data_IF_830587095379
#
_entry.id   IF_830587095379
#
_cell.length_a   1.000
_cell.length_b   1.000
_cell.length_c   1.000
_cell.angle_alpha   90.00
_cell.angle_beta   90.00
_cell.angle_gamma   90.00
#
_symmetry.space_group_name_H-M   'P 1'
#
loop_
_entity.id
_entity.type
_entity.pdbx_description
1 polymer ?
#
# COMPACT_ATOMS: atom_id res chain seq x y z
N UNK A 1 -1.68 10.37 12.85
CA UNK A 1 -1.93 9.32 12.45
C UNK A 1 -3.38 9.24 12.94
N UNK A 2 -4.53 9.52 11.82
CA UNK A 2 -6.03 8.83 12.13
C UNK A 2 -6.39 7.71 12.20
N UNK A 3 -6.83 7.82 13.74
CA UNK A 3 -7.57 6.01 14.24
C UNK A 3 -8.47 6.36 13.11
N UNK A 4 -8.81 5.14 12.06
CA UNK A 4 -10.10 5.12 11.44
C UNK A 4 -10.68 3.98 12.79
N UNK A 5 -11.46 4.35 13.50
CA UNK A 5 -12.37 3.75 14.59
C UNK A 5 -13.65 2.67 13.38
N UNK A 6 -13.22 1.61 13.36
CA UNK A 6 -14.71 0.78 12.69
C UNK A 6 -15.31 0.54 13.60
N UNK A 7 -16.75 1.06 13.30
CA UNK A 7 -17.75 0.85 14.25
C UNK A 7 -18.30 -0.71 14.82
N UNK A 8 -18.26 -1.00 15.39
CA UNK A 8 -18.47 -2.31 15.83
C UNK A 8 -19.98 -2.00 15.80
N UNK A 9 -20.79 -2.26 14.98
CA UNK A 9 -22.52 -2.20 15.14
C UNK A 9 -22.47 -3.69 15.43
N UNK A 10 -22.84 -3.81 16.33
CA UNK A 10 -23.51 -5.42 16.85
C UNK A 10 -25.08 -4.61 16.59
N UNK A 11 -25.31 -4.93 15.47
CA UNK A 11 -27.05 -5.34 15.39
C UNK A 11 -27.60 -6.89 15.62
N UNK A 12 -27.95 -6.78 17.04
CA UNK A 12 -28.47 -7.83 17.12
C UNK A 12 -30.22 -7.71 16.80
N UNK A 13 -30.17 -8.50 15.66
CA UNK A 13 -31.88 -8.38 15.29
C UNK A 13 -31.84 -10.44 15.29
N UNK A 14 -32.57 -10.61 16.09
CA UNK A 14 -33.46 -11.82 15.87
C UNK A 14 -34.01 -12.17 15.32
N UNK A 15 -33.65 -13.15 14.81
CA UNK A 15 -35.19 -13.69 13.93
C UNK A 15 -34.67 -15.65 13.67
N UNK A 16 -35.56 -16.13 14.24
CA UNK A 16 -35.05 -17.68 14.13
C UNK A 16 -36.38 -18.25 13.25
N UNK A 17 -35.09 -18.14 12.15
CA UNK A 17 -35.34 -18.87 10.98
C UNK A 17 -33.89 -20.39 10.96
N UNK A 18 -34.45 -21.64 10.86
CA UNK A 18 -33.44 -22.77 10.60
C UNK A 18 -32.72 -22.95 9.46
N UNK A 19 -31.49 -21.88 9.27
CA UNK A 19 -31.11 -21.77 7.97
C UNK A 19 -29.28 -21.49 8.80
N UNK A 20 -28.53 -22.68 7.90
CA UNK A 20 -27.60 -22.86 8.73
C UNK A 20 -26.48 -21.70 8.52
N UNK A 21 -25.95 -21.29 10.07
CA UNK A 21 -25.72 -20.12 10.32
C UNK A 21 -23.91 -20.07 9.48
N UNK A 22 -23.71 -19.49 8.94
CA UNK A 22 -22.33 -19.03 8.19
C UNK A 22 -21.47 -18.40 9.51
N UNK A 23 -20.13 -18.82 9.40
CA UNK A 23 -19.31 -18.60 10.25
C UNK A 23 -19.46 -16.96 10.64
N UNK A 24 -19.76 -16.88 12.66
CA UNK A 24 -19.50 -15.72 12.99
C UNK A 24 -18.43 -14.81 12.63
N UNK A 25 -18.50 -13.85 11.93
CA UNK A 25 -16.77 -12.94 12.08
C UNK A 25 -16.25 -12.40 13.38
N UNK A 26 -15.52 -12.66 13.42
CA UNK A 26 -15.13 -12.13 14.99
C UNK A 26 -13.46 -11.08 15.05
N UNK A 27 -14.16 -10.46 14.24
CA UNK A 27 -12.98 -8.73 13.84
C UNK A 27 -12.20 -8.29 15.09
N UNK A 28 -11.35 -8.88 16.03
CA UNK A 28 -10.91 -8.53 16.90
C UNK A 28 -9.72 -7.62 16.48
N UNK A 29 -8.80 -8.30 15.31
CA UNK A 29 -7.87 -7.58 14.69
C UNK A 29 -8.02 -7.00 13.42
N UNK A 30 -7.13 -5.96 12.61
CA UNK A 30 -6.94 -5.64 11.48
C UNK A 30 -7.05 -6.51 10.42
N UNK A 31 -5.87 -7.59 10.86
CA UNK A 31 -5.85 -9.11 10.08
C UNK A 31 -7.35 -9.41 10.05
N UNK A 32 -7.99 -9.84 11.34
CA UNK A 32 -9.43 -9.96 11.18
C UNK A 32 -10.31 -9.33 10.11
N UNK A 33 -10.23 -8.23 10.00
CA UNK A 33 -10.76 -7.41 9.32
C UNK A 33 -10.71 -7.68 7.85
N UNK A 34 -9.29 -7.45 7.66
CA UNK A 34 -8.94 -7.66 6.15
C UNK A 34 -9.37 -9.26 5.95
N UNK A 35 -9.10 -10.20 6.54
CA UNK A 35 -9.96 -11.72 6.23
C UNK A 35 -11.14 -11.73 5.76
N UNK A 36 -12.10 -10.94 6.85
CA UNK A 36 -13.62 -10.64 6.34
C UNK A 36 -13.62 -9.73 4.94
N UNK A 37 -13.03 -8.83 4.96
CA UNK A 37 -13.21 -8.00 3.88
C UNK A 37 -12.85 -8.90 2.26
N UNK A 38 -11.88 -8.89 2.04
CA UNK A 38 -11.08 -9.89 1.33
C UNK A 38 -12.05 -11.02 1.15
N UNK A 39 -13.02 -11.49 1.64
CA UNK A 39 -14.08 -12.65 1.69
C UNK A 39 -15.59 -11.88 0.86
N UNK A 40 -15.60 -10.72 1.56
CA UNK A 40 -16.75 -10.16 0.77
C UNK A 40 -16.32 -10.07 -0.27
N UNK A 41 -15.44 -9.47 -0.93
CA UNK A 41 -14.74 -8.95 -2.09
C UNK A 41 -14.98 -10.25 -3.24
N UNK A 42 -14.43 -11.25 -2.47
CA UNK A 42 -14.40 -12.84 -3.47
C UNK A 42 -15.57 -13.13 -3.42
N UNK A 43 -16.83 -13.17 -2.77
CA UNK A 43 -18.19 -13.57 -2.41
C UNK A 43 -19.18 -12.68 -3.71
N UNK A 44 -18.37 -11.95 -3.77
CA UNK A 44 -19.56 -10.74 -4.41
C UNK A 44 -19.85 -11.69 -6.15
N UNK A 45 -21.08 -11.44 -6.42
CA UNK A 45 -21.66 -12.57 -7.56
C UNK A 45 -21.57 -13.71 -7.53
N UNK A 46 -21.39 -14.29 -6.32
CA UNK A 46 -21.27 -15.82 -6.32
C UNK A 46 -22.75 -16.35 -5.95
N UNK A 47 -23.89 -15.95 -5.40
CA UNK A 47 -25.88 -16.38 -5.82
C UNK A 47 -25.88 -16.10 -7.23
N UNK A 48 -25.46 -14.70 -7.94
CA UNK A 48 -26.26 -14.71 -9.10
C UNK A 48 -25.11 -15.92 -10.38
N UNK A 49 -23.65 -16.07 -9.92
CA UNK A 49 -22.75 -16.89 -10.84
C UNK A 49 -23.58 -18.75 -10.44
N UNK A 50 -24.01 -18.82 -9.60
CA UNK A 50 -24.73 -19.97 -9.30
C UNK A 50 -26.16 -20.44 -10.06
N UNK A 51 -26.80 -19.43 -10.32
CA UNK A 51 -28.00 -19.48 -10.51
C UNK A 51 -28.43 -18.74 -12.24
N UNK A 52 -27.44 -18.37 -12.89
CA UNK A 52 -27.27 -17.82 -14.15
C UNK A 52 -26.09 -18.94 -14.94
N UNK A 53 -25.05 -19.69 -14.40
CA UNK A 53 -23.91 -19.44 -15.14
C UNK A 53 -23.73 -21.31 -14.68
N UNK A 54 -24.01 -21.82 -13.49
CA UNK A 54 -24.05 -23.27 -12.86
C UNK A 54 -25.02 -23.41 -12.73
N UNK A 55 -26.38 -23.22 -13.22
CA UNK A 55 -27.84 -24.03 -13.62
C UNK A 55 -28.24 -24.00 -12.22
N UNK A 56 -28.09 -23.57 -11.01
CA UNK A 56 -28.66 -23.99 -9.72
C UNK A 56 -29.70 -23.32 -9.47
N UNK A 57 -31.08 -23.87 -9.25
CA UNK A 57 -32.69 -23.54 -9.50
C UNK A 57 -32.46 -22.16 -8.07
N UNK A 58 -32.70 -21.53 -8.37
CA UNK A 58 -32.71 -20.03 -6.95
C UNK A 58 -33.49 -20.59 -5.97
N UNK A 59 -34.37 -21.69 -5.99
CA UNK A 59 -35.14 -22.67 -4.55
C UNK A 59 -33.67 -23.03 -4.05
N UNK A 60 -32.60 -23.47 -4.79
CA UNK A 60 -31.54 -24.33 -4.16
C UNK A 60 -30.32 -23.37 -3.82
N UNK A 61 -30.33 -22.36 -4.00
CA UNK A 61 -29.37 -21.57 -3.67
C UNK A 61 -29.08 -21.60 -1.94
N UNK A 62 -29.48 -22.01 -1.15
CA UNK A 62 -29.33 -21.82 0.28
C UNK A 62 -28.72 -23.04 0.41
N UNK A 63 -29.20 -24.66 -0.19
CA UNK A 63 -28.14 -26.09 -0.35
C UNK A 63 -26.81 -25.47 -0.89
N UNK A 64 -26.42 -24.86 -2.11
CA UNK A 64 -25.32 -24.39 -2.37
C UNK A 64 -24.86 -23.77 -1.83
N UNK A 65 -24.76 -22.54 -0.44
CA UNK A 65 -24.23 -21.95 0.20
C UNK A 65 -23.81 -22.97 1.39
N UNK A 66 -24.85 -23.65 1.41
CA UNK A 66 -24.39 -24.62 2.74
C UNK A 66 -23.05 -25.79 2.22
N UNK A 67 -23.13 -26.14 0.86
CA UNK A 67 -22.42 -26.68 0.07
C UNK A 67 -20.66 -26.30 0.24
N UNK A 68 -20.54 -24.71 0.40
CA UNK A 68 -19.92 -24.21 0.49
C UNK A 68 -18.87 -24.03 1.50
N UNK A 69 -19.89 -24.03 2.77
CA UNK A 69 -19.62 -24.18 4.28
C UNK A 69 -18.93 -25.25 4.24
N UNK A 70 -19.90 -26.37 3.96
CA UNK A 70 -19.27 -28.00 4.02
C UNK A 70 -18.19 -28.60 3.69
N UNK A 71 -17.99 -27.67 2.45
CA UNK A 71 -16.94 -27.45 1.38
C UNK A 71 -15.66 -27.20 1.83
N UNK A 72 -15.44 -26.66 2.83
CA UNK A 72 -14.54 -25.93 3.25
C UNK A 72 -13.73 -27.05 4.90
N UNK A 73 -14.91 -27.90 5.15
CA UNK A 73 -14.60 -28.80 5.74
C UNK A 73 -14.32 -30.31 5.62
N UNK A 74 -14.61 -30.85 4.52
CA UNK A 74 -14.61 -32.03 3.96
C UNK A 74 -15.71 -32.33 2.76
N UNK A 75 -15.23 -33.36 1.96
CA UNK A 75 -15.75 -33.79 1.11
C UNK A 75 -16.72 -35.37 0.75
N UNK A 76 -17.58 -34.94 -0.48
CA UNK A 76 -18.92 -35.44 -0.73
C UNK A 76 -19.84 -35.96 -1.97
N UNK A 77 -20.20 -36.95 -2.27
CA UNK A 77 -21.15 -37.65 -3.47
C UNK A 77 -22.71 -37.56 -3.71
N UNK A 78 -23.16 -36.75 -4.48
CA UNK A 78 -24.39 -36.86 -4.74
C UNK A 78 -25.58 -37.45 -5.79
N UNK A 79 -26.99 -37.49 -6.30
CA UNK A 79 -27.76 -38.07 -6.82
C UNK A 79 -28.75 -36.88 -7.73
N UNK A 80 -29.07 -36.21 -7.01
CA UNK A 80 -30.54 -35.48 -7.13
C UNK A 80 -29.81 -33.58 -7.75
N UNK A 81 -30.71 -32.83 -7.76
CA UNK A 81 -30.41 -31.39 -8.03
C UNK A 81 -30.10 -30.81 -6.45
N UNK A 82 -31.07 -30.83 -5.74
CA UNK A 82 -30.28 -30.10 -4.50
C UNK A 82 -28.88 -30.87 -3.69
N UNK A 83 -28.81 -31.99 -4.19
CA UNK A 83 -27.55 -32.90 -3.86
C UNK A 83 -26.53 -32.52 -4.37
N UNK A 84 -26.26 -31.61 -6.01
CA UNK A 84 -25.91 -31.55 -6.60
C UNK A 84 -25.18 -30.09 -6.54
N UNK A 85 -26.63 -29.44 -6.12
CA UNK A 85 -25.96 -27.78 -5.62
C UNK A 85 -25.44 -27.82 -4.18
N UNK A 86 -25.48 -28.70 -3.52
CA UNK A 86 -24.65 -29.12 -2.18
C UNK A 86 -23.52 -29.51 -2.53
N UNK A 87 -23.17 -30.16 -3.44
CA UNK A 87 -21.57 -30.40 -3.74
C UNK A 87 -20.91 -29.91 -4.36
N UNK A 88 -21.62 -28.97 -5.25
CA UNK A 88 -21.03 -27.54 -6.09
C UNK A 88 -20.68 -26.77 -5.10
N UNK A 89 -21.20 -26.32 -4.17
CA UNK A 89 -21.17 -25.39 -2.97
C UNK A 89 -19.73 -25.71 -2.07
N UNK A 90 -20.06 -27.26 -2.14
CA UNK A 90 -18.74 -28.22 -1.17
C UNK A 90 -17.53 -27.68 -1.49
N UNK A 91 -17.54 -28.42 -3.30
CA UNK A 91 -16.29 -27.94 -3.83
C UNK A 91 -15.40 -26.57 -4.01
N UNK A 92 -16.79 -25.69 -4.07
CA UNK A 92 -16.09 -24.41 -4.22
C UNK A 92 -15.38 -23.80 -2.69
N UNK A 93 -16.38 -24.33 -1.42
CA UNK A 93 -15.84 -23.94 0.11
C UNK A 93 -14.27 -25.05 0.15
N UNK A 94 -14.20 -26.07 -0.26
CA UNK A 94 -12.75 -26.47 -0.17
C UNK A 94 -11.74 -25.67 -1.29
N UNK A 95 -11.77 -25.47 -2.39
CA UNK A 95 -11.25 -24.25 -3.04
C UNK A 95 -11.14 -22.43 -2.23
N UNK A 96 -11.87 -22.52 -1.73
CA UNK A 96 -12.24 -21.30 -1.09
C UNK A 96 -11.11 -21.10 -0.06
N UNK A 97 -11.09 -22.35 0.65
CA UNK A 97 -10.76 -22.04 2.05
C UNK A 97 -9.44 -22.77 2.01
N UNK A 98 -8.78 -23.44 0.83
CA UNK A 98 -7.44 -24.16 0.39
C UNK A 98 -7.19 -23.72 -0.41
N UNK A 99 -6.66 -23.69 -1.53
CA UNK A 99 -5.46 -22.77 -2.92
C UNK A 99 -6.03 -21.43 -2.90
N UNK A 100 -7.11 -21.04 -2.97
CA UNK A 100 -7.81 -19.70 -3.07
C UNK A 100 -6.90 -18.58 -1.61
N UNK A 101 -7.41 -19.13 -0.22
CA UNK A 101 -7.14 -18.58 0.79
C UNK A 101 -5.69 -18.69 0.85
N UNK A 102 -4.68 -19.79 0.63
CA UNK A 102 -3.42 -19.85 0.94
C UNK A 102 -2.59 -19.38 -0.19
N UNK A 103 -3.07 -18.90 -1.70
CA UNK A 103 -2.54 -18.31 -2.81
C UNK A 103 -2.74 -16.35 -2.21
N UNK A 104 -3.96 -16.30 -1.57
CA UNK A 104 -4.04 -15.16 -0.81
C UNK A 104 -3.22 -14.60 -0.13
N UNK A 105 -2.96 -15.40 1.43
CA UNK A 105 -2.04 -15.38 2.16
C UNK A 105 -1.08 -15.37 1.80
N UNK A 106 -0.41 -16.22 1.20
CA UNK A 106 1.45 -16.40 0.56
C UNK A 106 1.90 -14.92 -0.26
N UNK A 107 0.25 -13.92 -1.47
CA UNK A 107 0.83 -12.92 -1.48
C UNK A 107 0.96 -12.01 -0.88
N UNK A 108 0.21 -11.93 0.45
CA UNK A 108 0.12 -10.75 1.14
C UNK A 108 0.95 -10.58 2.06
N UNK A 109 1.76 -11.80 2.81
CA UNK A 109 2.54 -11.66 3.97
C UNK A 109 3.71 -12.72 3.62
N UNK A 110 3.99 -13.58 2.65
CA UNK A 110 5.02 -14.44 1.71
C UNK A 110 4.42 -15.58 2.47
N UNK A 111 5.12 -16.97 1.32
CA UNK A 111 5.07 -18.13 1.84
C UNK A 111 5.39 -18.69 3.38
N UNK A 112 6.31 -18.47 3.42
CA UNK A 112 7.34 -18.71 5.01
C UNK A 112 6.64 -17.82 6.17
N UNK A 113 5.86 -17.07 6.13
CA UNK A 113 5.31 -15.99 7.21
C UNK A 113 4.70 -16.96 8.61
N UNK A 114 4.87 -16.63 9.26
CA UNK A 114 4.26 -16.48 10.88
C UNK A 114 3.02 -15.53 10.92
N UNK A 115 2.88 -14.98 10.14
CA UNK A 115 1.50 -13.75 10.21
C UNK A 115 0.90 -14.69 9.20
N UNK A 116 -0.73 -14.92 9.43
CA UNK A 116 -1.58 -15.10 8.38
C UNK A 116 -2.63 -14.23 8.86
N UNK A 117 -3.91 -14.56 7.30
CA UNK A 117 -5.01 -13.53 7.17
C UNK A 117 -5.89 -15.35 8.43
N UNK A 118 -7.08 -14.52 8.97
CA UNK A 118 -8.20 -15.48 9.65
C UNK A 118 -9.00 -15.92 8.60
N UNK A 119 -8.57 -17.96 8.03
CA UNK A 119 -9.64 -18.36 7.54
C UNK A 119 -11.04 -18.27 7.87
N UNK A 120 -11.36 -18.28 9.17
CA UNK A 120 -12.67 -17.71 9.62
C UNK A 120 -13.55 -17.06 9.16
N UNK A 121 -13.01 -15.91 9.56
CA UNK A 121 -13.02 -14.92 8.96
C UNK A 121 -12.95 -14.13 7.80
N UNK A 122 -12.24 -14.72 6.72
CA UNK A 122 -12.23 -14.77 5.32
C UNK A 122 -13.69 -15.59 4.53
N UNK A 123 -13.85 -16.57 5.15
CA UNK A 123 -15.53 -17.52 4.83
C UNK A 123 -16.65 -17.16 5.21
N UNK A 124 -16.19 -16.02 6.49
CA UNK A 124 -17.59 -15.38 6.95
C UNK A 124 -17.77 -14.04 6.07
N UNK A 125 -16.68 -13.63 5.63
CA UNK A 125 -16.65 -12.67 4.89
C UNK A 125 -17.67 -13.07 3.15
N UNK A 126 -16.89 -14.05 2.67
CA UNK A 126 -17.01 -14.79 1.17
C UNK A 126 -18.94 -14.97 1.34
N UNK A 127 -19.39 -15.92 2.23
CA UNK A 127 -20.59 -16.30 2.45
C UNK A 127 -21.30 -15.33 3.33
N UNK A 128 -21.20 -13.93 4.24
CA UNK A 128 -22.24 -12.39 4.05
C UNK A 128 -22.64 -12.09 3.13
N UNK A 129 -21.64 -12.12 1.94
CA UNK A 129 -22.32 -11.88 0.36
C UNK A 129 -22.75 -12.70 -0.14
N UNK A 130 -22.46 -13.57 -0.38
CA UNK A 130 -23.06 -14.71 -0.95
C UNK A 130 -24.70 -14.97 -0.64
N UNK A 131 -25.13 -14.55 0.99
CA UNK A 131 -26.29 -14.43 1.50
C UNK A 131 -26.86 -12.98 1.38
N UNK A 132 -26.59 -12.30 1.06
CA UNK A 132 -26.91 -10.75 1.02
C UNK A 132 -27.05 -10.24 2.21
N UNK A 133 -26.19 -10.55 3.57
CA UNK A 133 -25.94 -10.50 4.68
C UNK A 133 -24.28 -9.59 4.65
N UNK A 134 -23.81 -9.08 3.92
CA UNK A 134 -22.29 -8.63 4.32
C UNK A 134 -22.86 -6.88 5.17
N UNK A 135 -22.28 -6.80 6.24
CA UNK A 135 -22.33 -5.16 6.94
C UNK A 135 -21.72 -4.38 5.97
N UNK A 136 -20.87 -4.87 5.03
CA UNK A 136 -20.09 -3.56 4.30
C UNK A 136 -20.33 -4.13 2.72
N UNK A 137 -20.14 -3.03 2.06
CA UNK A 137 -20.50 -2.85 0.35
C UNK A 137 -18.84 -3.68 -0.14
N UNK A 138 -18.42 -4.19 -1.49
CA UNK A 138 -17.80 -4.96 -1.95
C UNK A 138 -16.91 -3.82 -2.34
N UNK A 139 -17.01 -1.95 -2.94
CA UNK A 139 -16.54 -1.02 -2.71
C UNK A 139 -15.85 -0.58 -1.51
N UNK A 140 -16.39 -0.53 -0.45
CA UNK A 140 -15.85 -0.48 0.78
C UNK A 140 -14.71 -1.14 1.13
N UNK A 141 -15.19 -2.29 0.98
CA UNK A 141 -14.37 -3.41 1.41
C UNK A 141 -12.81 -3.62 0.68
N UNK A 142 -13.09 -3.15 -0.77
CA UNK A 142 -11.78 -2.76 -1.80
C UNK A 142 -11.08 -1.90 -0.91
N UNK A 143 -11.98 -0.71 -0.85
CA UNK A 143 -11.33 0.33 -0.50
C UNK A 143 -9.92 0.38 0.89
N UNK A 144 -10.34 -0.50 1.82
CA UNK A 144 -10.20 -1.15 3.33
C UNK A 144 -9.01 -2.23 2.33
N UNK A 145 -9.20 -3.15 1.66
CA UNK A 145 -8.13 -3.93 1.32
C UNK A 145 -6.69 -2.86 0.61
N UNK A 146 -6.84 -2.16 0.01
CA UNK A 146 -6.29 -1.20 -0.66
C UNK A 146 -5.53 -0.80 0.60
N UNK A 147 -5.82 0.54 1.12
CA UNK A 147 -5.29 0.68 2.78
C UNK A 147 -4.47 0.24 3.57
N UNK A 148 -5.21 -1.26 3.77
CA UNK A 148 -4.28 -2.27 4.40
C UNK A 148 -3.23 -2.92 3.59
N UNK A 149 -3.63 -3.28 2.22
CA UNK A 149 -2.69 -3.35 1.68
C UNK A 149 -0.90 -2.65 1.64
N UNK A 150 -1.12 -1.60 1.31
CA UNK A 150 0.17 -0.37 1.28
C UNK A 150 -0.06 -0.18 2.84
N UNK A 151 -0.27 -0.11 3.94
CA UNK A 151 0.08 -0.53 5.41
C UNK A 151 1.35 -1.59 5.88
N UNK A 152 0.53 -2.69 5.33
CA UNK A 152 1.64 -4.13 5.33
C UNK A 152 2.57 -3.85 5.08
N UNK A 153 2.63 -3.27 3.29
CA UNK A 153 3.93 -3.25 2.35
C UNK A 153 4.93 -2.19 3.11
N UNK A 154 4.40 -1.29 3.54
CA UNK A 154 5.41 -0.03 4.18
C UNK A 154 5.62 -0.34 5.14
N UNK A 155 5.07 -1.33 6.41
CA UNK A 155 5.86 -1.85 7.29
C UNK A 155 6.87 -2.82 6.98
N UNK A 156 6.64 -3.39 5.80
CA UNK A 156 7.69 -4.26 5.70
C UNK A 156 8.82 -3.88 4.93
N UNK A 157 8.46 -2.89 4.02
CA UNK A 157 10.00 -2.04 3.62
C UNK A 157 10.64 -0.69 4.46
N UNK A 158 9.86 -0.64 5.74
CA UNK A 158 10.49 0.69 7.14
C UNK A 158 11.37 -1.10 7.41
N UNK A 159 10.83 -2.10 7.72
CA UNK A 159 11.69 -3.01 8.44
C UNK A 159 12.83 -3.67 7.51
N UNK A 160 12.48 -3.78 6.31
CA UNK A 160 13.49 -3.80 5.53
C UNK A 160 14.62 -3.46 5.33
N UNK A 161 14.48 -1.96 5.58
CA UNK A 161 15.46 -0.64 4.86
C UNK A 161 15.59 0.14 6.16
N UNK A 162 14.86 -0.92 7.48
CA UNK A 162 15.56 -0.20 8.75
C UNK A 162 16.81 0.81 8.97
N UNK A 163 17.73 -0.38 8.47
CA UNK A 163 19.28 0.48 8.38
C UNK A 163 19.55 1.27 7.81
N UNK A 164 18.98 1.63 6.62
CA UNK A 164 19.32 2.83 5.65
C UNK A 164 18.57 3.84 6.28
N UNK A 165 17.21 3.72 7.01
CA UNK A 165 16.71 4.94 7.09
C UNK A 165 17.09 5.85 8.68
N UNK A 166 17.63 4.48 9.29
CA UNK A 166 18.24 5.08 11.00
C UNK A 166 20.17 5.96 10.31
N UNK A 167 20.73 5.31 9.17
CA UNK A 167 22.01 6.10 8.99
C UNK A 167 21.44 7.48 8.35
N UNK A 168 20.38 7.36 7.65
CA UNK A 168 19.72 8.53 6.85
C UNK A 168 19.40 9.89 7.72
N UNK A 169 19.13 9.52 8.82
CA UNK A 169 18.39 10.47 10.19
C UNK A 169 19.48 10.64 10.95
N UNK A 170 20.33 9.85 10.92
CA UNK A 170 22.11 9.57 11.77
C UNK A 170 22.70 10.79 11.09
N UNK A 171 22.87 10.85 9.75
CA UNK A 171 23.57 11.44 8.71
C UNK A 171 23.00 12.96 9.12
N UNK A 172 21.96 13.20 8.80
CA UNK A 172 21.19 14.55 9.04
C UNK A 172 21.30 15.49 10.56
N UNK A 173 21.19 14.45 11.73
CA UNK A 173 21.19 14.88 13.11
C UNK A 173 22.58 15.33 12.91
N UNK A 174 23.82 14.79 12.38
CA UNK A 174 25.32 15.28 12.50
C UNK A 174 25.64 15.98 11.63
N UNK A 175 25.01 16.10 10.91
CA UNK A 175 25.17 17.48 9.66
C UNK A 175 24.73 18.73 9.55
N UNK A 176 23.63 18.67 10.20
CA UNK A 176 22.92 19.51 11.03
C UNK A 176 24.16 20.96 11.75
N UNK A 177 24.74 19.95 12.84
CA UNK A 177 25.67 20.59 13.69
C UNK A 177 27.24 21.63 12.96
N UNK A 178 27.22 20.92 11.32
CA UNK A 178 28.49 21.17 10.36
C UNK A 178 28.42 22.68 10.32
N UNK A 179 29.71 23.55 10.04
CA UNK A 179 29.55 24.54 10.06
C UNK A 179 28.81 24.74 8.41
N UNK A 180 27.87 25.82 8.51
CA UNK A 180 27.28 26.59 7.06
C UNK A 180 26.34 25.76 6.61
N UNK A 181 26.02 24.28 7.49
CA UNK A 181 24.79 23.75 7.17
C UNK A 181 23.12 24.46 7.89
N UNK A 182 22.31 25.14 7.02
CA UNK A 182 21.17 25.38 7.61
C UNK A 182 20.25 24.65 7.25
N UNK A 183 18.74 24.42 8.35
CA UNK A 183 17.88 23.48 8.16
C UNK A 183 16.45 24.33 8.28
N UNK A 184 15.83 24.27 7.25
CA UNK A 184 15.01 24.70 7.44
C UNK A 184 13.51 23.57 8.36
N UNK A 185 11.90 24.48 7.80
CA UNK A 185 11.06 23.37 9.27
C UNK A 185 10.36 22.59 8.85
N UNK A 186 10.92 22.45 7.35
CA UNK A 186 10.82 20.99 6.59
C UNK A 186 11.38 19.52 6.66
N UNK A 187 12.40 20.34 7.51
CA UNK A 187 14.27 19.78 7.47
C UNK A 187 14.97 19.57 6.66
N UNK A 188 14.71 20.07 5.52
CA UNK A 188 15.48 20.18 4.18
C UNK A 188 16.89 20.59 4.73
N UNK A 189 17.91 20.26 4.76
CA UNK A 189 19.43 20.75 5.26
C UNK A 189 20.13 21.66 3.79
N UNK A 190 21.07 22.46 3.94
CA UNK A 190 21.46 22.94 2.62
C UNK A 190 22.89 23.73 3.23
N UNK A 191 23.46 23.84 2.02
CA UNK A 191 24.74 24.75 2.04
C UNK A 191 25.05 25.48 1.27
N UNK A 192 25.48 26.81 1.93
CA UNK A 192 25.68 27.74 0.35
C UNK A 192 26.82 27.14 0.02
N UNK A 193 27.65 26.83 -1.49
CA UNK A 193 28.71 26.97 -1.69
C UNK A 193 28.99 28.28 -2.11
N UNK A 194 28.47 28.39 -3.15
CA UNK A 194 28.33 29.67 -4.10
C UNK A 194 27.14 30.64 -4.03
N UNK A 195 27.05 31.87 -3.79
CA UNK A 195 26.10 32.98 -3.94
C UNK A 195 25.55 33.14 -5.28
N UNK A 196 24.42 33.54 -5.31
CA UNK A 196 24.21 33.94 -6.90
C UNK A 196 23.84 35.47 -6.44
N UNK A 197 23.34 36.07 -7.66
CA UNK A 197 23.57 37.33 -7.77
C UNK A 197 21.97 37.74 -8.85
N UNK A 198 21.32 36.73 -9.61
CA UNK A 198 20.29 37.20 -10.05
C UNK A 198 18.79 36.85 -9.72
N UNK A 199 17.94 36.36 -10.11
CA UNK A 199 16.61 36.04 -9.87
C UNK A 199 16.46 35.03 -8.71
N UNK A 200 15.55 34.77 -7.85
CA UNK A 200 14.88 33.58 -7.07
C UNK A 200 14.09 32.90 -7.83
N UNK A 201 13.90 31.83 -8.08
CA UNK A 201 12.68 31.03 -8.87
C UNK A 201 11.51 31.13 -7.99
N UNK A 202 10.18 31.08 -8.42
CA UNK A 202 9.20 30.96 -7.66
C UNK A 202 8.80 29.24 -8.28
N UNK A 203 7.76 28.86 -7.32
CA UNK A 203 7.30 27.44 -7.67
C UNK A 203 7.15 27.23 -9.02
N UNK A 204 6.17 28.04 -9.32
CA UNK A 204 6.09 28.16 -11.04
C UNK A 204 7.06 27.96 -12.29
N UNK A 205 8.05 28.73 -11.66
CA UNK A 205 9.52 28.92 -12.36
C UNK A 205 9.66 27.52 -13.40
N UNK A 206 10.26 27.95 -14.78
CA UNK A 206 11.39 26.81 -15.10
C UNK A 206 12.68 27.15 -14.89
N UNK A 207 13.67 26.43 -14.22
CA UNK A 207 14.96 26.57 -13.77
C UNK A 207 16.09 25.76 -15.38
N UNK A 208 16.84 26.14 -15.64
CA UNK A 208 17.98 25.63 -16.03
C UNK A 208 19.15 25.48 -15.02
N UNK A 209 19.65 23.98 -14.61
CA UNK A 209 20.65 23.58 -13.75
C UNK A 209 21.86 22.68 -14.08
N UNK A 210 23.05 22.47 -14.07
CA UNK A 210 23.73 21.59 -13.46
C UNK A 210 23.86 20.56 -11.47
N UNK A 211 23.41 19.43 -11.96
CA UNK A 211 23.00 19.11 -10.89
C UNK A 211 23.94 17.59 -10.91
N UNK A 212 24.81 17.36 -9.55
CA UNK A 212 25.05 15.49 -9.11
C UNK A 212 24.58 15.47 -8.02
N UNK A 213 23.23 14.15 -8.17
CA UNK A 213 22.75 13.24 -7.22
C UNK A 213 23.68 11.91 -6.59
N UNK A 214 23.78 12.33 -5.17
CA UNK A 214 24.82 10.88 -4.39
C UNK A 214 24.03 10.17 -3.44
N UNK A 215 23.68 10.02 -2.54
CA UNK A 215 23.42 8.90 -1.61
C UNK A 215 24.37 9.10 -0.78
N UNK A 216 24.27 8.98 0.31
CA UNK A 216 25.11 9.02 2.06
C UNK A 216 26.64 8.59 2.01
N UNK A 217 26.79 7.66 1.56
CA UNK A 217 27.82 6.29 0.98
C UNK A 217 28.69 6.97 -0.46
N UNK A 218 28.05 8.49 -0.79
CA UNK A 218 28.92 8.74 -2.14
C UNK A 218 28.53 8.09 -3.52
N UNK A 219 27.22 7.11 -3.04
CA UNK A 219 27.15 6.40 -4.63
C UNK A 219 26.60 7.47 -5.36
N UNK A 220 27.01 7.61 -6.72
CA UNK A 220 26.33 8.37 -7.74
C UNK A 220 24.88 8.04 -8.57
N UNK A 221 23.75 8.28 -8.53
CA UNK A 221 22.85 8.14 -8.97
C UNK A 221 22.20 8.88 -9.96
N UNK A 222 22.35 10.38 -10.32
CA UNK A 222 22.47 10.77 -11.38
C UNK A 222 23.32 12.10 -11.06
N UNK A 223 23.47 12.90 -12.58
CA UNK A 223 24.39 13.82 -12.83
C UNK A 223 23.97 14.33 -14.12
N UNK A 224 23.71 15.97 -14.23
CA UNK A 224 24.00 15.94 -15.64
C UNK A 224 25.05 16.63 -16.05
N UNK A 225 26.15 16.78 -15.23
CA UNK A 225 27.98 16.39 -15.43
C UNK A 225 28.07 15.13 -16.51
N UNK A 226 28.02 14.54 -16.18
CA UNK A 226 27.58 12.77 -16.97
C UNK A 226 27.46 12.84 -18.44
N UNK A 227 26.01 13.86 -18.57
CA UNK A 227 25.46 13.80 -19.85
C UNK A 227 26.20 15.21 -20.81
N UNK A 228 27.29 15.85 -20.33
CA UNK A 228 27.43 17.33 -20.63
C UNK A 228 27.17 18.62 -20.85
N UNK A 229 25.48 18.71 -20.19
CA UNK A 229 24.48 19.46 -20.42
C UNK A 229 23.43 19.76 -19.49
N UNK A 230 23.15 21.10 -19.44
CA UNK A 230 22.32 21.20 -18.30
C UNK A 230 21.15 20.92 -18.50
N UNK A 231 20.23 20.43 -17.48
CA UNK A 231 18.73 20.00 -17.45
C UNK A 231 17.93 21.00 -17.00
N UNK A 232 17.04 21.41 -17.74
CA UNK A 232 15.78 22.24 -17.29
C UNK A 232 14.60 21.79 -16.59
N UNK A 233 14.28 22.11 -15.62
CA UNK A 233 12.88 21.21 -14.69
C UNK A 233 11.77 22.76 -14.27
N UNK A 234 10.57 22.45 -14.53
CA UNK A 234 9.71 23.03 -13.54
C UNK A 234 9.86 22.90 -12.27
N UNK A 235 10.07 24.07 -11.10
CA UNK A 235 10.23 23.56 -9.85
C UNK A 235 8.99 23.12 -8.82
N UNK A 236 7.91 22.91 -9.54
CA UNK A 236 6.72 22.04 -9.01
C UNK A 236 6.37 20.88 -9.69
N UNK A 237 7.72 20.11 -10.57
CA UNK A 237 7.55 18.95 -11.16
C UNK A 237 8.94 18.07 -10.59
N UNK A 238 9.52 18.24 -9.63
CA UNK A 238 10.61 17.68 -9.18
C UNK A 238 9.94 17.03 -7.38
N UNK A 239 11.23 16.20 -6.93
CA UNK A 239 10.81 16.12 -5.15
C UNK A 239 10.81 17.34 -4.86
N UNK A 240 9.76 17.16 -3.36
CA UNK A 240 9.14 17.94 -2.62
C UNK A 240 10.93 19.14 -1.78
N UNK A 241 12.17 18.38 -1.69
CA UNK A 241 13.06 18.99 -1.17
C UNK A 241 14.29 20.01 -2.37
N UNK A 242 14.00 19.37 -3.42
CA UNK A 242 13.87 20.44 -4.91
C UNK A 242 13.17 21.82 -5.19
N UNK A 243 11.51 21.73 -5.22
CA UNK A 243 10.80 22.26 -5.37
C UNK A 243 10.86 23.91 -4.00
N UNK A 244 11.27 23.28 -2.61
CA UNK A 244 12.25 24.12 -1.72
C UNK A 244 13.27 24.85 -1.81
N UNK A 245 14.67 23.97 -2.12
CA UNK A 245 15.92 24.53 -2.16
C UNK A 245 16.02 25.37 -2.98
N UNK A 246 15.41 25.11 -4.41
CA UNK A 246 15.44 25.96 -5.22
C UNK A 246 14.89 27.04 -5.19
N UNK A 247 13.82 27.50 -4.44
CA UNK A 247 13.57 29.07 -3.75
C UNK A 247 14.47 29.67 -2.98
N UNK A 248 15.25 28.70 -2.83
CA UNK A 248 16.55 29.19 -1.83
C UNK A 248 17.62 30.10 -2.34
N UNK A 249 17.68 29.52 -3.59
CA UNK A 249 18.72 29.75 -4.15
C UNK A 249 18.62 31.35 -5.39
N UNK A 250 19.53 32.16 -5.40
CA UNK A 250 19.58 32.99 -6.52
C UNK A 250 19.96 32.23 -7.87
N UNK A 251 19.73 32.90 -9.41
CA UNK A 251 20.38 32.74 -10.48
C UNK A 251 21.67 33.00 -10.16
N UNK A 252 22.79 31.93 -10.55
CA UNK A 252 24.24 31.80 -11.06
C UNK A 252 24.60 31.15 -9.14
N UNK A 253 23.84 31.04 -8.43
CA UNK A 253 24.26 30.14 -6.96
C UNK A 253 24.74 28.81 -7.58
N UNK A 254 25.45 28.41 -6.62
CA UNK A 254 25.68 26.80 -6.20
C UNK A 254 25.54 26.34 -4.32
N UNK A 255 24.28 25.86 -4.83
CA UNK A 255 24.01 24.97 -3.00
C UNK A 255 24.19 23.71 -3.19
N UNK A 256 24.32 23.03 -1.90
CA UNK A 256 24.41 21.47 -1.78
C UNK A 256 23.51 20.87 -0.74
N UNK A 257 22.54 20.31 -0.99
CA UNK A 257 21.18 20.00 -0.75
C UNK A 257 21.19 18.69 0.17
N UNK A 258 20.62 18.41 1.32
CA UNK A 258 20.64 17.11 1.95
C UNK A 258 19.42 16.96 2.17
N UNK A 259 18.46 15.93 1.59
CA UNK A 259 17.06 15.76 1.49
C UNK A 259 16.79 14.71 2.15
N UNK A 260 15.67 14.82 3.76
CA UNK A 260 15.60 13.39 3.86
C UNK A 260 14.64 13.00 3.43
N UNK A 261 14.63 11.62 3.65
CA UNK A 261 13.62 10.60 2.36
C UNK A 261 12.33 11.06 2.25
N UNK A 262 11.82 12.00 3.45
CA UNK A 262 10.43 12.20 2.90
C UNK A 262 10.15 13.36 2.28
N UNK A 263 11.25 13.81 1.75
CA UNK A 263 11.44 15.37 0.92
C UNK A 263 11.92 14.79 -0.61
N UNK A 264 12.47 13.18 -0.42
CA UNK A 264 12.72 12.72 -1.53
C UNK A 264 11.72 11.84 -2.48
N UNK A 265 12.33 10.79 -2.08
CA UNK A 265 11.87 9.57 -2.72
C UNK A 265 10.44 8.46 -1.74
N UNK A 266 10.88 9.21 -1.00
CA UNK A 266 9.70 8.57 0.83
C UNK A 266 10.25 7.02 0.79
N UNK A 267 9.19 6.01 1.07
CA UNK A 267 9.72 4.90 1.38
C UNK A 267 9.19 3.72 0.12
N UNK A 268 9.49 4.49 -1.28
CA UNK A 268 9.20 3.66 -2.62
C UNK A 268 10.87 3.63 -2.82
N UNK A 269 11.58 4.62 -2.93
CA UNK A 269 13.10 5.16 -3.52
C UNK A 269 12.43 4.87 -4.82
N UNK A 270 13.79 5.06 -5.93
CA UNK A 270 13.80 4.95 -7.05
C UNK A 270 14.44 4.21 -7.87
N UNK A 271 13.68 3.70 -8.61
CA UNK A 271 14.19 2.28 -9.41
C UNK A 271 15.12 1.54 -9.24
N UNK A 272 16.43 0.89 -9.00
CA UNK A 272 17.55 0.19 -8.71
C UNK A 272 18.76 1.23 -8.04
N UNK A 273 18.65 2.64 -8.53
CA UNK A 273 19.95 3.29 -7.70
C UNK A 273 19.24 4.18 -6.60
N UNK A 274 18.27 3.81 -6.16
CA UNK A 274 18.13 4.96 -4.91
C UNK A 274 16.88 3.93 -3.76
N UNK A 275 17.74 3.39 -3.07
CA UNK A 275 16.91 2.32 -1.78
C UNK A 275 15.88 3.32 -1.34
N UNK A 276 14.82 2.47 -0.81
CA UNK A 276 13.81 3.19 -0.07
C UNK A 276 14.32 3.46 1.21
N UNK A 277 13.80 4.72 1.69
CA UNK A 277 14.14 5.72 2.89
C UNK A 277 15.53 5.94 2.69
N UNK A 278 16.02 6.46 1.40
CA UNK A 278 17.45 7.16 1.28
C UNK A 278 17.30 8.71 1.54
N UNK A 279 18.18 9.17 2.04
CA UNK A 279 18.28 10.23 2.29
C UNK A 279 19.54 10.69 1.41
N UNK A 280 19.16 12.12 0.31
CA UNK A 280 20.01 12.02 -0.64
C UNK A 280 20.88 13.67 -0.43
N UNK A 281 21.65 13.86 -1.32
CA UNK A 281 22.84 14.73 -1.20
C UNK A 281 22.79 15.27 -2.71
N UNK A 282 22.45 16.76 -2.90
CA UNK A 282 22.67 17.02 -3.95
C UNK A 282 23.80 18.33 -4.31
N UNK A 283 24.52 18.61 -4.86
CA UNK A 283 24.78 20.02 -5.69
C UNK A 283 24.36 20.19 -6.78
N UNK A 284 23.78 20.79 -6.56
CA UNK A 284 22.89 22.01 -7.39
C UNK A 284 23.49 23.99 -8.05
N UNK A 285 23.53 23.26 -9.34
CA UNK A 285 23.61 25.13 -9.43
C UNK A 285 22.71 25.58 -10.53
N UNK A 286 22.23 26.89 -10.19
CA UNK A 286 21.46 27.26 -10.64
C UNK A 286 21.78 28.05 -11.75
N UNK A 287 21.59 27.76 -13.05
CA UNK A 287 22.20 28.77 -14.25
C UNK A 287 21.03 29.80 -14.33
N UNK A 288 20.37 29.37 -14.47
CA UNK A 288 19.35 30.21 -15.30
C UNK A 288 17.88 30.53 -15.06
N UNK A 289 16.88 31.29 -14.25
CA UNK A 289 15.04 31.22 -14.42
C UNK A 289 14.98 31.79 -15.81
N UNK A 290 14.02 30.80 -16.39
CA UNK A 290 13.65 31.02 -17.30
C UNK A 290 11.87 31.22 -17.53
#
# INVERSE_FOLDING_TARGET
>A
MKKIVLFAAAAAMGLASCTSQAPKANLKSDIDSLSYMIGVNQGNGLSEVATTHMGIDSAYVAEFLKGIEAGAAEGASATNAKALAFVIGKQIGLQASGLMFNQINGNIFGKDSETSLSKDNFLAGLLAVANNKAVVTTTDAQAFINAQLDAIKEKAMEKQYADNKAAGEKFLAENATKEGVKTTESGLQYKVIKEGQGEIPTKSSTVKVHYKGTLIDGTEFDSSYKREEPTSFRADRVIAGWTEGLQLMKEGAKYRFFIPYLLGYGANGAGSSIPPYSTLIFDVELIKVL
#
